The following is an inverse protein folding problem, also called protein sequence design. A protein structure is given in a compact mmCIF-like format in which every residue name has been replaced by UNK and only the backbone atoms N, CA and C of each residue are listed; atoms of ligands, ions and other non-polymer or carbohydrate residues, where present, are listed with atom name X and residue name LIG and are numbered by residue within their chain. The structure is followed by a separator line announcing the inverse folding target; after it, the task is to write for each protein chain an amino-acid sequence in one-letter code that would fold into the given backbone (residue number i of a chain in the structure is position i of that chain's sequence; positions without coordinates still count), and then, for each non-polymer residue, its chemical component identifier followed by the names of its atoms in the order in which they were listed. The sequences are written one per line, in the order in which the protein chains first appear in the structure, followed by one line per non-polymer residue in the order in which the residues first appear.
data_IF_760107403417
#
_entry.id   IF_760107403417
#
_cell.length_a   1.000
_cell.length_b   1.000
_cell.length_c   1.000
_cell.angle_alpha   90.00
_cell.angle_beta   90.00
_cell.angle_gamma   90.00
#
_symmetry.space_group_name_H-M   'P 1'
#
loop_
_entity.id
_entity.type
_entity.pdbx_description
1 polymer ?
#
# COMPACT_ATOMS: atom_id res chain seq x y z
N UNK A 1 -11.87 13.88 0.32
CA UNK A 1 -12.76 13.05 -0.86
C UNK A 1 -14.09 13.63 -1.20
N UNK A 2 -14.50 14.73 -2.07
CA UNK A 2 -15.76 15.24 -2.66
C UNK A 2 -16.46 14.23 -2.84
N UNK A 3 -17.60 14.45 -2.11
CA UNK A 3 -18.57 12.77 -2.67
C UNK A 3 -19.66 13.32 -3.74
N UNK A 4 -19.66 14.99 -4.36
CA UNK A 4 -19.74 14.95 -5.69
C UNK A 4 -19.40 14.64 -6.82
N UNK A 5 -17.82 14.59 -6.82
CA UNK A 5 -17.26 14.42 -8.13
C UNK A 5 -17.63 12.89 -8.20
N UNK A 6 -16.93 12.70 -9.66
CA UNK A 6 -16.89 11.54 -10.10
C UNK A 6 -15.81 10.76 -9.62
N UNK A 7 -15.04 9.74 -9.69
CA UNK A 7 -13.87 9.05 -9.40
C UNK A 7 -12.94 9.70 -10.28
N UNK A 8 -13.10 9.62 -11.43
CA UNK A 8 -11.83 10.29 -12.49
C UNK A 8 -12.17 11.56 -11.64
N UNK A 9 -12.90 12.34 -11.92
CA UNK A 9 -12.58 13.91 -11.53
C UNK A 9 -11.99 14.14 -9.87
N UNK A 10 -12.43 13.16 -8.98
CA UNK A 10 -11.55 13.06 -8.11
C UNK A 10 -10.49 12.62 -7.84
N UNK A 11 -9.36 11.61 -8.94
CA UNK A 11 -8.25 11.34 -9.00
C UNK A 11 -7.92 12.00 -9.85
N UNK A 12 -7.85 12.70 -11.08
CA UNK A 12 -7.64 13.23 -11.99
C UNK A 12 -7.68 14.58 -11.71
N UNK A 13 -8.55 15.05 -10.98
CA UNK A 13 -8.50 16.81 -10.90
C UNK A 13 -9.18 17.24 -12.53
N UNK A 14 -9.79 16.55 -13.26
CA UNK A 14 -10.20 16.29 -14.68
C UNK A 14 -8.93 17.01 -15.57
N UNK A 15 -7.99 16.56 -15.01
CA UNK A 15 -7.30 16.41 -15.88
C UNK A 15 -7.15 14.82 -17.50
N UNK A 16 -6.54 15.36 -18.31
CA UNK A 16 -6.64 14.20 -19.37
C UNK A 16 -5.61 13.59 -19.34
N UNK A 17 -4.33 14.26 -18.96
CA UNK A 17 -3.05 13.69 -18.90
C UNK A 17 -2.26 13.96 -17.39
N UNK A 18 -1.94 12.70 -16.82
CA UNK A 18 -1.70 12.67 -15.48
C UNK A 18 0.06 12.88 -15.37
N UNK A 19 1.00 13.35 -14.66
CA UNK A 19 2.21 13.63 -14.41
C UNK A 19 2.38 11.90 -13.04
N UNK A 20 3.17 11.36 -13.37
CA UNK A 20 3.09 9.69 -12.11
C UNK A 20 4.56 9.65 -12.50
N UNK A 21 5.48 9.80 -11.42
CA UNK A 21 7.40 9.68 -11.25
C UNK A 21 7.58 10.00 -12.47
N UNK A 22 7.56 11.00 -12.61
CA UNK A 22 8.22 11.79 -14.09
C UNK A 22 7.68 11.66 -15.54
N UNK A 23 6.42 10.36 -15.49
CA UNK A 23 6.09 10.10 -16.36
C UNK A 23 4.77 10.84 -17.12
N UNK A 24 4.33 10.98 -18.30
CA UNK A 24 2.70 11.48 -18.78
C UNK A 24 2.00 10.23 -19.16
N UNK A 25 0.82 9.79 -18.30
CA UNK A 25 0.12 8.79 -18.50
C UNK A 25 -0.80 9.19 -18.86
N UNK A 26 -1.77 9.05 -19.62
CA UNK A 26 -3.36 9.24 -19.48
C UNK A 26 -4.59 8.99 -18.42
N UNK A 27 -5.39 10.03 -18.31
CA UNK A 27 -5.42 9.73 -16.79
C UNK A 27 -6.91 8.65 -16.47
N UNK A 28 -7.17 8.60 -17.76
CA UNK A 28 -8.71 7.80 -17.55
C UNK A 28 -7.68 6.12 -17.75
N UNK A 29 -6.58 5.81 -18.30
CA UNK A 29 -5.73 4.57 -17.67
C UNK A 29 -5.26 4.93 -16.96
N UNK A 30 -4.67 5.42 -16.05
CA UNK A 30 -4.06 5.29 -14.26
C UNK A 30 -5.39 5.62 -13.55
N UNK A 31 -6.79 5.69 -13.32
CA UNK A 31 -8.05 5.32 -13.36
C UNK A 31 -7.92 4.17 -13.27
N UNK A 32 -8.26 3.64 -14.20
CA UNK A 32 -8.33 1.84 -14.78
C UNK A 32 -7.38 1.33 -14.05
N UNK A 33 -5.86 1.79 -13.78
CA UNK A 33 -5.43 0.68 -12.59
C UNK A 33 -5.63 0.67 -11.31
N UNK A 34 -6.23 1.28 -10.84
CA UNK A 34 -7.14 0.99 -9.61
C UNK A 34 -8.32 -0.07 -9.38
N UNK A 35 -8.32 -0.80 -10.42
CA UNK A 35 -10.02 -0.86 -11.05
C UNK A 35 -11.18 -0.59 -11.42
N UNK A 36 -10.92 1.23 -11.45
CA UNK A 36 -12.41 1.94 -12.42
C UNK A 36 -11.94 1.57 -13.33
N UNK A 37 -13.11 0.66 -14.21
CA UNK A 37 -13.22 0.48 -15.36
C UNK A 37 -14.35 1.09 -16.08
N UNK A 38 -14.38 1.83 -17.38
CA UNK A 38 -15.21 2.42 -17.99
C UNK A 38 -16.44 3.05 -17.39
N UNK A 39 -17.57 2.76 -17.18
CA UNK A 39 -18.90 3.71 -16.07
C UNK A 39 -18.31 3.70 -14.42
N UNK A 40 -17.69 2.55 -14.15
CA UNK A 40 -17.13 3.11 -12.61
C UNK A 40 -16.61 4.51 -12.27
N UNK A 41 -15.75 4.88 -13.41
CA UNK A 41 -15.28 6.40 -13.31
C UNK A 41 -15.82 7.73 -13.40
N UNK A 42 -17.31 6.91 -13.73
CA UNK A 42 -17.92 7.93 -13.70
C UNK A 42 -19.14 8.04 -12.45
N UNK A 43 -19.20 7.43 -12.01
CA UNK A 43 -19.61 7.09 -10.04
C UNK A 43 -18.95 8.19 -9.75
N UNK A 44 -20.27 8.85 -8.78
CA UNK A 44 -20.17 9.52 -7.57
C UNK A 44 -19.05 9.02 -6.65
N UNK A 45 -17.95 9.94 -5.82
CA UNK A 45 -17.77 9.45 -5.29
C UNK A 45 -18.62 8.73 -3.54
N UNK A 46 -19.58 9.24 -3.58
CA UNK A 46 -20.43 8.85 -2.32
C UNK A 46 -21.16 8.04 -2.51
N UNK A 47 -21.08 7.27 -3.21
CA UNK A 47 -21.93 6.01 -3.99
C UNK A 47 -21.10 5.13 -3.65
N UNK A 48 -19.77 5.33 -3.70
CA UNK A 48 -18.81 3.96 -3.52
C UNK A 48 -18.86 3.38 -2.16
N UNK A 49 -19.01 1.71 -2.12
CA UNK A 49 -18.47 1.35 -0.65
C UNK A 49 -16.82 1.48 -0.04
N UNK A 50 -17.05 1.51 1.17
CA UNK A 50 -15.53 1.83 1.80
C UNK A 50 -14.51 1.22 1.30
N UNK A 51 -14.30 -0.03 0.69
CA UNK A 51 -13.67 -0.28 -0.14
C UNK A 51 -13.12 0.61 -1.46
N UNK A 52 -14.02 0.78 -2.17
CA UNK A 52 -13.65 1.72 -3.26
C UNK A 52 -13.34 3.07 -3.20
N UNK A 53 -14.13 3.67 -2.03
CA UNK A 53 -13.34 4.81 -1.33
C UNK A 53 -11.79 5.17 -1.13
N UNK A 54 -11.00 3.43 -0.71
CA UNK A 54 -9.87 3.62 0.03
C UNK A 54 -8.90 3.52 -1.26
N UNK A 55 -9.62 2.62 -2.39
CA UNK A 55 -8.76 3.17 -3.94
C UNK A 55 -8.96 4.28 -4.34
N UNK A 56 -10.27 5.09 -4.20
CA UNK A 56 -9.92 6.75 -5.08
C UNK A 56 -8.78 6.91 -4.09
N UNK A 57 -8.46 7.12 -2.55
CA UNK A 57 -7.70 7.79 -1.85
C UNK A 57 -6.57 7.36 -2.31
N UNK A 58 -6.21 5.93 -2.05
CA UNK A 58 -4.76 6.01 -2.79
C UNK A 58 -4.18 6.48 -4.04
N UNK A 59 -5.37 6.19 -5.15
CA UNK A 59 -4.86 6.58 -6.29
C UNK A 59 -4.54 8.47 -6.47
N UNK A 60 -5.26 8.45 -5.17
CA UNK A 60 -5.15 10.15 -5.15
C UNK A 60 -4.03 10.08 -4.39
N UNK A 61 -3.35 9.53 -3.66
CA UNK A 61 -2.16 10.11 -2.84
C UNK A 61 -0.92 9.82 -2.95
N UNK A 62 -1.02 8.59 -4.50
CA UNK A 62 0.13 7.99 -5.15
C UNK A 62 0.54 9.51 -5.98
N UNK A 63 -0.30 10.04 -6.42
CA UNK A 63 -0.56 11.30 -7.58
C UNK A 63 0.16 12.87 -6.63
N UNK A 64 -0.18 12.86 -5.00
CA UNK A 64 0.49 13.92 -4.48
C UNK A 64 1.48 14.59 -4.60
N UNK A 65 2.67 14.12 -5.66
CA UNK A 65 3.85 14.31 -5.62
C UNK A 65 4.72 14.94 -4.33
N UNK A 66 4.61 13.29 -3.30
CA UNK A 66 4.78 12.79 -2.27
C UNK A 66 6.26 12.38 -2.21
N UNK A 67 7.14 12.83 -1.69
CA UNK A 67 8.58 11.97 -1.68
C UNK A 67 8.89 11.04 -0.60
N UNK A 68 7.66 10.88 0.06
CA UNK A 68 7.17 9.73 1.33
C UNK A 68 5.78 9.70 1.31
N UNK A 69 5.95 8.12 1.44
CA UNK A 69 4.37 7.34 1.40
C UNK A 69 4.29 6.82 2.72
N UNK A 70 3.33 7.32 3.78
CA UNK A 70 3.36 6.26 4.60
C UNK A 70 2.14 5.04 4.64
N UNK A 71 2.00 3.54 4.59
CA UNK A 71 0.74 3.19 4.25
C UNK A 71 0.75 2.63 5.21
N UNK A 72 -0.66 2.17 5.52
CA UNK A 72 -1.01 1.25 6.76
C UNK A 72 -2.02 0.39 6.53
N UNK A 73 -1.40 -1.13 6.29
CA UNK A 73 -1.82 -2.43 6.07
C UNK A 73 -2.47 -2.01 4.64
N UNK A 74 -2.10 -1.12 3.08
CA UNK A 74 -2.91 -1.21 2.13
C UNK A 74 -3.18 -2.22 1.54
N UNK A 75 -2.87 -3.50 1.81
CA UNK A 75 -3.48 -4.87 0.69
C UNK A 75 -4.74 -5.32 1.66
N UNK A 76 -5.32 -4.66 2.84
CA UNK A 76 -6.88 -4.64 2.90
C UNK A 76 -7.91 -4.39 1.90
N UNK A 77 -8.38 -5.57 1.43
CA UNK A 77 -9.76 -5.38 0.89
C UNK A 77 -9.57 -5.33 -0.45
N UNK A 78 -8.43 -5.36 -1.28
CA UNK A 78 -7.87 -5.46 -2.70
C UNK A 78 -7.85 -6.93 -2.99
N UNK A 79 -8.99 -6.84 -4.50
CA UNK A 79 -9.13 -7.95 -5.13
C UNK A 79 -7.29 -8.05 -5.54
N UNK A 80 -6.62 -9.42 -6.19
CA UNK A 80 -5.58 -9.49 -6.57
C UNK A 80 -5.00 -8.32 -8.23
N UNK A 81 -6.10 -8.54 -8.59
CA UNK A 81 -5.46 -7.41 -9.56
C UNK A 81 -5.35 -5.95 -9.22
N UNK A 82 -6.32 -5.39 -8.32
CA UNK A 82 -5.41 -3.94 -7.55
C UNK A 82 -4.49 -4.28 -6.71
N UNK A 83 -3.91 -5.33 -5.90
CA UNK A 83 -3.03 -5.56 -5.58
C UNK A 83 -1.96 -5.62 -6.22
N UNK A 84 -1.72 -6.23 -7.46
CA UNK A 84 -0.57 -5.57 -8.37
C UNK A 84 -0.54 -4.84 -8.67
N UNK A 85 -1.51 -4.03 -9.46
CA UNK A 85 -1.53 -2.53 -9.89
C UNK A 85 -0.73 -1.49 -8.85
N UNK A 86 -1.14 -1.86 -7.28
CA UNK A 86 -0.66 -1.35 -6.52
C UNK A 86 0.94 -1.36 -5.86
N UNK A 87 1.37 -2.70 -6.60
CA UNK A 87 2.79 -2.95 -6.57
C UNK A 87 3.38 -2.33 -7.54
N UNK A 88 3.06 -2.07 -8.52
CA UNK A 88 3.81 -1.79 -10.13
C UNK A 88 4.17 -0.08 -9.59
N UNK A 89 2.75 0.37 -9.12
CA UNK A 89 2.70 1.70 -8.69
C UNK A 89 3.60 2.52 -7.07
N UNK A 90 3.80 1.40 -6.63
CA UNK A 90 4.90 1.37 -5.26
C UNK A 90 6.60 1.20 -5.79
N UNK A 91 6.86 0.39 -7.24
CA UNK A 91 7.53 0.55 -7.70
C UNK A 91 8.15 1.63 -8.54
N UNK A 92 7.15 1.91 -9.58
CA UNK A 92 7.42 3.32 -10.15
C UNK A 92 7.58 4.18 -9.47
N UNK A 93 7.10 4.19 -7.84
CA UNK A 93 6.96 5.56 -7.13
C UNK A 93 8.33 6.25 -6.75
N UNK A 94 8.69 7.05 -7.49
CA UNK A 94 10.18 8.05 -7.27
C UNK A 94 10.19 8.46 -5.86
N UNK A 95 9.46 8.34 -4.71
CA UNK A 95 10.10 8.92 -3.77
C UNK A 95 10.04 7.34 -2.67
N UNK A 96 10.23 7.20 -1.50
CA UNK A 96 10.30 6.42 -0.25
C UNK A 96 8.96 5.95 0.24
N UNK A 97 8.77 5.02 0.08
CA UNK A 97 7.59 4.40 0.58
C UNK A 97 8.04 3.34 2.01
N UNK A 98 7.08 4.17 2.60
CA UNK A 98 6.94 2.69 3.99
C UNK A 98 5.72 2.24 4.44
N UNK A 99 5.44 1.06 4.15
CA UNK A 99 4.15 0.05 4.41
C UNK A 99 4.40 -0.90 5.16
N UNK A 100 3.06 -0.76 6.09
CA UNK A 100 2.97 -1.90 7.20
C UNK A 100 2.09 -2.57 6.32
N UNK A 101 2.48 -4.23 6.46
CA UNK A 101 1.57 -5.65 6.38
C UNK A 101 2.20 -6.37 6.63
N UNK A 102 1.16 -7.29 6.58
CA UNK A 102 1.25 -8.86 7.32
C UNK A 102 1.30 -9.73 6.10
N UNK A 103 0.90 -9.45 4.69
CA UNK A 103 0.90 -9.83 3.47
C UNK A 103 2.50 -9.75 2.72
N UNK A 104 2.86 -11.33 3.20
CA UNK A 104 4.40 -11.73 3.05
C UNK A 104 4.89 -11.32 1.31
N UNK A 105 3.76 -12.66 0.45
CA UNK A 105 3.62 -11.92 -1.27
C UNK A 105 4.13 -10.73 -1.56
N UNK A 106 3.17 -9.50 -0.91
CA UNK A 106 3.22 -8.35 -1.25
C UNK A 106 4.43 -7.90 -0.76
N UNK A 107 5.09 -8.02 0.62
CA UNK A 107 6.31 -7.69 1.35
C UNK A 107 7.03 -7.92 0.30
N UNK A 108 7.40 -9.05 0.01
CA UNK A 108 8.67 -9.71 -0.75
C UNK A 108 9.06 -9.13 -1.93
N UNK A 109 7.68 -8.72 -2.81
CA UNK A 109 8.16 -7.96 -4.21
C UNK A 109 8.32 -6.58 -3.77
N UNK A 110 8.20 -5.66 -2.69
CA UNK A 110 8.33 -4.31 -2.97
C UNK A 110 9.25 -3.70 -2.12
N UNK A 111 9.24 -5.13 -1.02
CA UNK A 111 10.41 -4.63 0.58
C UNK A 111 11.96 -4.43 -0.41
N UNK A 112 12.48 -3.26 -0.34
CA UNK A 112 14.16 -3.38 -0.03
C UNK A 112 14.49 -3.09 1.26
N UNK A 113 13.85 -3.28 2.66
CA UNK A 113 14.06 -2.95 3.91
C UNK A 113 13.23 -3.63 4.49
N UNK A 114 13.58 -4.19 5.89
CA UNK A 114 12.53 -4.71 6.76
C UNK A 114 12.61 -3.71 7.76
N UNK A 115 11.80 -3.42 8.71
CA UNK A 115 11.40 -2.92 9.90
C UNK A 115 11.36 -3.93 11.02
N UNK A 116 11.43 -5.02 11.77
CA UNK A 116 10.50 -6.05 12.48
C UNK A 116 10.70 -5.42 13.53
N UNK A 117 9.40 -5.85 14.60
CA UNK A 117 9.17 -5.84 16.04
C UNK A 117 9.03 -7.49 16.10
N UNK A 118 10.04 -7.56 17.02
CA UNK A 118 10.74 -8.96 17.64
C UNK A 118 10.45 -9.08 18.71
N UNK A 119 9.70 -8.33 19.73
CA UNK A 119 9.31 -8.70 20.99
C UNK A 119 10.32 -7.55 21.96
N UNK A 120 9.86 -8.15 23.09
CA UNK A 120 10.53 -7.19 24.05
C UNK A 120 11.17 -5.61 23.96
N UNK A 121 10.12 -4.87 23.13
CA UNK A 121 9.96 -3.62 22.06
C UNK A 121 11.67 -2.91 21.71
N UNK A 122 12.39 -5.05 21.09
CA UNK A 122 13.18 -4.61 19.90
C UNK A 122 12.89 -4.27 18.42
N UNK A 123 13.46 -3.80 18.03
CA UNK A 123 13.09 -3.08 16.39
C UNK A 123 14.27 -3.72 15.83
N UNK A 124 14.03 -4.52 14.96
CA UNK A 124 15.20 -4.79 13.73
C UNK A 124 14.94 -4.40 12.63
N UNK A 125 16.34 -3.78 12.07
CA UNK A 125 16.25 -3.02 10.47
C UNK A 125 17.15 -4.38 9.93
N UNK A 126 16.52 -4.57 8.36
CA UNK A 126 17.01 -5.78 7.91
C UNK A 126 16.87 -5.02 6.42
N UNK A 127 18.31 -5.05 5.94
CA UNK A 127 18.17 -4.57 4.37
C UNK A 127 17.97 -6.17 3.40
N UNK A 128 17.03 -5.91 2.99
CA UNK A 128 17.05 -6.90 1.80
C UNK A 128 15.03 -7.11 1.83
N UNK A 129 14.89 -7.91 1.07
CA UNK A 129 13.31 -8.35 1.36
C UNK A 129 12.81 -9.36 2.08
N UNK A 130 11.86 -9.98 2.11
CA UNK A 130 10.95 -10.31 3.41
C UNK A 130 11.60 -12.22 3.92
N UNK A 131 11.57 -12.41 2.48
CA UNK A 131 12.12 -14.32 2.37
C UNK A 131 13.89 -13.99 2.86
N UNK A 132 14.43 -13.00 2.62
CA UNK A 132 15.84 -12.65 3.10
C UNK A 132 15.59 -12.71 4.62
N UNK A 133 15.14 -11.42 5.03
CA UNK A 133 14.91 -11.39 6.30
C UNK A 133 14.39 -12.66 7.47
N UNK A 134 12.96 -13.44 6.73
CA UNK A 134 13.05 -14.49 7.39
C UNK A 134 13.99 -15.96 8.06
N UNK A 135 15.21 -16.18 6.83
CA UNK A 135 16.28 -17.06 6.88
C UNK A 135 17.25 -16.18 8.21
N UNK A 136 17.93 -14.71 8.08
CA UNK A 136 18.41 -14.20 8.97
C UNK A 136 17.42 -14.00 10.39
N UNK A 137 16.30 -13.98 10.63
CA UNK A 137 15.28 -14.42 11.88
C UNK A 137 15.85 -15.98 12.05
N UNK A 138 15.46 -16.71 11.35
CA UNK A 138 15.86 -18.35 11.66
C UNK A 138 17.40 -18.75 12.70
N UNK A 139 18.26 -17.84 11.32
CA UNK A 139 19.47 -17.78 11.67
C UNK A 139 20.00 -17.27 13.57
N UNK A 140 19.38 -16.09 13.77
CA UNK A 140 19.88 -15.13 15.18
C UNK A 140 18.64 -15.94 15.72
N UNK A 141 17.50 -16.18 16.06
CA UNK A 141 16.91 -16.34 17.28
C UNK A 141 16.13 -18.22 17.33
N UNK A 142 16.55 -18.71 15.87
CA UNK A 142 15.88 -20.31 15.75
C UNK A 142 14.87 -20.46 15.24
N UNK A 143 14.68 -21.44 14.74
CA UNK A 143 13.32 -21.84 14.10
C UNK A 143 11.73 -21.65 14.36
N UNK A 144 11.68 -21.56 15.55
CA UNK A 144 10.16 -21.32 16.81
C UNK A 144 10.01 -19.94 16.43
N UNK A 145 10.96 -18.99 16.03
CA UNK A 145 11.06 -17.38 16.19
C UNK A 145 10.41 -17.37 14.76
N UNK A 146 9.69 -17.97 14.11
CA UNK A 146 8.52 -18.04 12.70
C UNK A 146 7.32 -18.23 13.16
N UNK A 147 7.00 -18.78 14.67
CA UNK A 147 5.76 -19.28 14.74
C UNK A 147 5.49 -18.23 15.80
N UNK A 148 4.24 -17.56 15.17
CA UNK A 148 3.51 -16.32 15.13
C UNK A 148 3.09 -16.84 17.18
N UNK A 149 3.27 -16.27 17.98
CA UNK A 149 3.48 -16.07 19.45
C UNK A 149 2.10 -15.46 20.01
N UNK A 150 1.65 -15.63 20.42
CA UNK A 150 0.53 -14.31 20.86
C UNK A 150 1.09 -13.39 21.68
N UNK A 151 1.61 -12.54 22.01
CA UNK A 151 1.77 -11.62 22.64
C UNK A 151 0.51 -10.82 24.01
N UNK A 152 0.99 -11.44 24.61
CA UNK A 152 -0.29 -11.27 26.43
C UNK A 152 0.46 -9.67 26.39
N UNK A 153 -0.10 -8.56 26.40
CA UNK A 153 0.25 -7.17 26.71
C UNK A 153 -0.55 -7.24 27.86
N UNK A 154 -0.21 -7.14 29.27
CA UNK A 154 -0.29 -6.76 30.37
C UNK A 154 -1.41 -5.31 30.13
N UNK A 155 -2.74 -5.86 30.54
CA UNK A 155 -3.35 -4.18 30.41
C UNK A 155 -2.92 -3.36 31.70
N UNK A 156 -3.05 -2.61 31.02
CA UNK A 156 -2.37 -0.75 31.74
C UNK A 156 -3.77 -0.52 32.87
N UNK A 157 -3.52 -0.68 34.04
CA UNK A 157 -4.69 -0.70 34.70
C UNK A 157 -4.60 1.22 34.97
N UNK A 158 -5.39 1.59 34.87
CA UNK A 158 -5.34 3.35 35.13
C UNK A 158 -5.04 4.20 36.10
#
# INVERSE_FOLDING_TARGET
LDAKKTVWEEISGGLDVLTVGGREVPSRAYVSSFNFKGADQQKKVGLLSGGERNRVHLAKTLLSGANVLLLDEPTNDLDVDTLRALEEAMLDFAGCVMVISHDRWFLDRIATHILSFEGDSHVEWFEGDFDSYEEDKKRRLGAESLIPHRIKFQKFTR
#
